data_IF_916648492373
#
_entry.id   IF_916648492373
#
_cell.length_a   1.000
_cell.length_b   1.000
_cell.length_c   1.000
_cell.angle_alpha   90.00
_cell.angle_beta   90.00
_cell.angle_gamma   90.00
#
_symmetry.space_group_name_H-M   'P 1'
#
loop_
_entity.id
_entity.type
_entity.pdbx_description
1 polymer ?
#
# COMPACT_ATOMS: atom_id res chain seq x y z
N UNK A 1 7.14 10.11 -0.25
CA UNK A 1 5.92 10.36 -1.38
C UNK A 1 5.86 8.72 -1.91
N UNK A 2 6.75 8.13 -2.02
CA UNK A 2 7.09 6.52 -2.45
C UNK A 2 6.44 5.62 -1.26
N UNK A 3 6.86 5.39 -0.27
CA UNK A 3 5.76 4.59 0.94
C UNK A 3 4.22 4.66 0.62
N UNK A 4 3.48 6.38 0.11
CA UNK A 4 2.17 5.98 0.51
C UNK A 4 2.02 5.51 -1.11
N UNK A 5 2.65 5.71 -2.22
CA UNK A 5 2.22 5.16 -3.01
C UNK A 5 2.48 3.55 -2.91
N UNK A 6 3.53 3.24 -2.71
CA UNK A 6 3.65 1.57 -2.44
C UNK A 6 2.75 1.04 -1.59
N UNK A 7 2.07 1.48 -0.54
CA UNK A 7 0.64 0.74 0.22
C UNK A 7 -0.37 0.45 -1.09
N UNK A 8 -0.59 1.44 -2.24
CA UNK A 8 -1.47 1.08 -3.13
C UNK A 8 -0.96 -0.22 -4.10
N UNK A 9 0.11 0.54 -4.86
CA UNK A 9 1.04 -0.22 -5.86
C UNK A 9 0.94 -1.22 -6.19
N UNK A 10 1.18 -1.96 -4.42
CA UNK A 10 1.43 -3.62 -4.26
C UNK A 10 0.30 -4.58 -4.49
N UNK A 11 -0.63 -3.41 -4.95
CA UNK A 11 -1.93 -4.76 -4.83
C UNK A 11 -2.31 -4.79 -6.94
N UNK A 12 -1.01 -3.94 -6.92
CA UNK A 12 -1.35 -4.53 -8.63
C UNK A 12 -0.20 -5.74 -9.17
N UNK A 13 -0.82 -6.96 -9.06
CA UNK A 13 -0.63 -8.05 -9.17
C UNK A 13 0.56 -8.87 -8.29
N UNK A 14 0.92 -8.12 -7.05
CA UNK A 14 1.09 -8.78 -6.38
C UNK A 14 2.60 -9.25 -6.56
N UNK A 15 3.86 -8.97 -6.90
CA UNK A 15 4.36 -9.13 -7.43
C UNK A 15 5.80 -9.78 -6.60
N UNK A 16 6.46 -10.99 -7.19
CA UNK A 16 7.58 -11.36 -6.76
C UNK A 16 8.66 -9.87 -5.96
N UNK A 17 8.91 -10.60 -5.02
CA UNK A 17 10.17 -9.73 -4.36
C UNK A 17 11.31 -8.71 -4.69
N UNK A 18 12.01 -9.32 -5.73
CA UNK A 18 12.76 -8.66 -6.81
C UNK A 18 12.19 -7.99 -7.75
N UNK A 19 11.32 -8.03 -8.37
CA UNK A 19 10.45 -6.81 -9.11
C UNK A 19 10.21 -6.03 -8.33
N UNK A 20 8.98 -6.05 -7.07
CA UNK A 20 8.66 -5.62 -6.26
C UNK A 20 10.17 -4.21 -5.72
N UNK A 21 11.23 -4.57 -5.52
CA UNK A 21 12.14 -4.14 -4.65
C UNK A 21 12.91 -3.12 -6.34
N UNK A 22 13.08 -3.58 -7.25
CA UNK A 22 13.43 -3.10 -8.30
C UNK A 22 12.42 -1.76 -8.73
N UNK A 23 11.21 -2.06 -8.44
CA UNK A 23 10.05 -1.07 -8.68
C UNK A 23 10.21 0.16 -7.67
N UNK A 24 10.44 -0.41 -6.21
CA UNK A 24 10.15 0.52 -5.29
C UNK A 24 11.25 1.74 -5.16
N UNK A 25 12.80 0.90 -6.20
CA UNK A 25 14.01 1.46 -5.86
C UNK A 25 14.21 2.50 -7.40
N UNK A 26 13.30 2.59 -7.83
CA UNK A 26 12.88 3.30 -9.17
C UNK A 26 12.25 4.17 -9.35
N UNK A 27 10.98 3.86 -8.21
CA UNK A 27 10.60 4.62 -7.55
C UNK A 27 10.82 6.02 -6.62
N UNK A 28 11.50 5.48 -5.58
CA UNK A 28 12.83 6.57 -5.10
C UNK A 28 13.88 7.50 -5.86
N UNK A 29 14.05 6.73 -7.25
CA UNK A 29 14.70 7.19 -8.21
C UNK A 29 14.35 8.88 -8.88
N UNK A 30 13.30 8.18 -8.73
CA UNK A 30 12.23 9.05 -10.04
C UNK A 30 12.25 10.37 -9.26
N UNK A 31 11.87 10.53 -7.90
CA UNK A 31 11.41 11.04 -6.62
C UNK A 31 12.88 12.42 -6.26
N UNK A 32 13.48 11.32 -6.59
CA UNK A 32 15.18 11.80 -6.17
C UNK A 32 15.59 12.59 -7.28
N UNK A 33 15.52 12.43 -8.58
CA UNK A 33 16.20 13.17 -9.84
C UNK A 33 14.81 14.78 -9.67
N UNK A 34 13.86 14.91 -8.67
CA UNK A 34 13.44 16.19 -8.97
C UNK A 34 14.01 16.76 -7.79
N UNK A 35 14.74 16.52 -7.05
CA UNK A 35 15.14 17.08 -5.99
C UNK A 35 16.26 18.34 -6.53
N UNK A 36 15.94 19.66 -5.97
CA UNK A 36 17.63 20.40 -6.78
C UNK A 36 18.91 19.80 -6.00
N UNK A 37 18.84 19.16 -4.66
CA UNK A 37 19.99 18.29 -4.28
C UNK A 37 20.23 16.77 -4.58
N UNK A 38 19.90 16.23 -5.62
CA UNK A 38 19.99 14.70 -5.62
C UNK A 38 20.88 13.85 -3.91
N UNK A 39 20.21 12.97 -3.96
CA UNK A 39 21.04 12.15 -2.79
C UNK A 39 21.78 10.96 -3.89
N UNK A 40 22.52 9.94 -3.01
CA UNK A 40 23.09 9.38 -3.70
C UNK A 40 22.44 7.50 -4.11
N UNK A 41 23.04 7.23 -5.36
CA UNK A 41 22.30 6.18 -5.15
C UNK A 41 21.92 5.12 -4.21
N UNK A 42 23.34 4.76 -3.11
CA UNK A 42 23.47 3.68 -2.41
C UNK A 42 22.36 4.10 -1.53
N UNK A 43 21.90 5.87 -1.10
CA UNK A 43 20.71 6.06 -0.08
C UNK A 43 19.39 5.81 -1.04
N UNK A 44 19.06 5.94 -2.24
CA UNK A 44 17.91 5.64 -2.81
C UNK A 44 17.65 4.08 -2.74
N UNK A 45 18.56 3.44 -2.93
CA UNK A 45 18.58 2.25 -2.61
C UNK A 45 18.23 1.15 -1.10
N UNK A 46 18.91 1.93 -0.40
CA UNK A 46 18.55 2.28 1.17
C UNK A 46 16.93 1.98 1.41
N UNK A 47 16.76 3.74 0.77
CA UNK A 47 15.32 3.83 1.10
C UNK A 47 14.11 3.09 0.54
N UNK A 48 14.64 2.50 -0.89
CA UNK A 48 13.81 1.79 -1.67
C UNK A 48 13.73 0.35 -1.06
N UNK A 49 14.54 -0.40 -0.48
CA UNK A 49 15.11 -1.62 0.29
C UNK A 49 14.13 -1.51 1.83
N UNK A 50 14.42 -0.37 2.58
CA UNK A 50 13.21 -0.60 3.43
C UNK A 50 11.92 -1.03 3.12
N UNK A 51 11.62 0.08 2.43
CA UNK A 51 10.17 0.67 1.77
C UNK A 51 9.51 -0.96 0.88
N UNK A 52 9.96 -1.80 0.17
CA UNK A 52 10.33 -3.20 -0.15
C UNK A 52 9.85 -3.78 0.78
N UNK A 53 10.75 -4.23 1.63
CA UNK A 53 11.06 -5.26 2.82
C UNK A 53 9.60 -5.20 3.34
N UNK A 54 9.51 -3.43 4.38
CA UNK A 54 8.14 -3.75 4.71
C UNK A 54 6.92 -4.00 3.55
N UNK A 55 6.43 -3.46 2.70
CA UNK A 55 5.47 -3.89 2.10
C UNK A 55 5.25 -4.72 1.74
N UNK A 56 6.59 -5.81 1.02
CA UNK A 56 6.08 -7.42 0.61
C UNK A 56 5.80 -8.81 1.98
N UNK A 57 6.10 -8.07 3.25
CA UNK A 57 5.88 -8.56 4.35
C UNK A 57 4.83 -8.68 5.20
N UNK A 58 4.34 -7.24 5.12
CA UNK A 58 2.74 -6.79 5.53
C UNK A 58 1.60 -6.93 4.93
N UNK A 59 1.40 -6.83 3.71
CA UNK A 59 0.51 -6.51 2.42
C UNK A 59 0.52 -7.67 2.29
N UNK A 60 -0.53 -8.25 2.31
CA UNK A 60 -1.01 -9.75 1.26
C UNK A 60 -2.24 -9.25 0.93
N UNK A 61 -2.91 -10.11 -0.43
CA UNK A 61 -4.23 -9.99 -0.50
C UNK A 61 -5.61 -10.55 0.84
N UNK A 62 -5.13 -11.40 1.95
CA UNK A 62 -5.77 -11.69 3.13
C UNK A 62 -5.78 -10.66 3.92
N UNK A 63 -4.79 -9.52 3.95
CA UNK A 63 -4.73 -8.88 4.87
C UNK A 63 -5.07 -7.59 4.38
N UNK A 64 -5.29 -7.52 2.88
CA UNK A 64 -6.18 -6.06 2.02
C UNK A 64 -7.79 -6.73 2.54
N UNK A 65 -8.42 -8.08 2.27
CA UNK A 65 -9.57 -8.53 2.28
C UNK A 65 -10.03 -7.99 3.48
N UNK A 66 -9.24 -8.26 4.93
CA UNK A 66 -9.87 -8.14 6.21
C UNK A 66 -10.17 -6.25 6.62
N UNK A 67 -8.56 -5.60 5.40
CA UNK A 67 -9.25 -4.65 6.01
C UNK A 67 -10.31 -3.56 5.20
N UNK A 68 -10.70 -4.39 3.86
CA UNK A 68 -12.03 -3.79 3.37
C UNK A 68 -13.20 -4.27 4.25
N UNK A 69 -13.16 -5.57 4.57
CA UNK A 69 -14.11 -5.86 5.30
C UNK A 69 -14.26 -5.17 6.77
N UNK A 70 -13.49 -4.76 7.54
CA UNK A 70 -13.66 -4.10 8.35
C UNK A 70 -13.79 -2.40 8.34
N UNK A 71 -13.66 -2.00 7.31
CA UNK A 71 -13.78 -0.34 6.83
C UNK A 71 -14.69 0.02 5.96
N UNK A 72 -15.58 -1.26 4.89
CA UNK A 72 -16.17 -0.82 4.14
C UNK A 72 -17.82 -2.10 4.14
N UNK A 73 -17.57 -2.37 5.50
CA UNK A 73 -18.80 -3.00 5.86
C UNK A 73 -19.74 -1.83 6.02
N UNK A 74 -21.28 -1.65 5.43
CA UNK A 74 -22.07 -0.79 6.22
C UNK A 74 -22.60 -1.52 6.73
N UNK A 75 -22.72 -1.53 8.09
CA UNK A 75 -23.34 -1.42 9.44
C UNK A 75 -24.87 -1.12 9.19
N UNK A 76 -25.78 -1.62 8.09
CA UNK A 76 -27.05 -1.83 7.99
C UNK A 76 -27.55 -2.55 8.81
N UNK A 77 -27.40 -2.23 10.54
CA UNK A 77 -28.15 -2.95 11.21
C UNK A 77 -29.63 -2.57 10.78
N UNK A 78 -29.98 -4.04 10.63
CA UNK A 78 -31.31 -4.56 10.26
C UNK A 78 -32.16 -3.88 11.43
N UNK A 79 -32.57 -2.71 11.54
CA UNK A 79 -33.20 -2.12 12.42
C UNK A 79 -34.67 -3.12 11.76
N UNK A 80 -35.00 -4.08 12.48
CA UNK A 80 -36.65 -4.56 12.22
C UNK A 80 -37.74 -3.61 11.94
N UNK A 81 -38.03 -3.06 11.04
CA UNK A 81 -38.90 -2.46 10.96
C UNK A 81 -40.60 -2.98 11.86
N UNK A 82 -40.67 -3.17 13.65
CA UNK A 82 -41.58 -3.44 13.57
C UNK A 82 -42.45 -2.85 13.60
N UNK A 83 -43.72 -3.12 12.49
CA UNK A 83 -45.16 -2.72 11.83
C UNK A 83 -45.73 -2.40 13.50
N UNK A 84 -45.86 -0.71 13.73
CA UNK A 84 -46.71 -0.18 14.56
C UNK A 84 -47.93 -0.09 13.38
N UNK A 85 -49.00 -0.22 13.70
CA UNK A 85 -50.41 0.08 12.93
C UNK A 85 -51.19 0.96 14.15
N UNK A 86 -51.23 2.03 13.33
CA UNK A 86 -52.58 2.76 13.78
C UNK A 86 -53.14 3.66 12.57
#
# INVERSE_FOLDING_TARGET
>A
MTRKWAYRAIRQGWPEFSQWLDAVIQRVEMYNASLPVPLSPPECRAIGKSIAKYTHRNFTPETFAQYVADTHTLTYVFVPLALTPR
#
